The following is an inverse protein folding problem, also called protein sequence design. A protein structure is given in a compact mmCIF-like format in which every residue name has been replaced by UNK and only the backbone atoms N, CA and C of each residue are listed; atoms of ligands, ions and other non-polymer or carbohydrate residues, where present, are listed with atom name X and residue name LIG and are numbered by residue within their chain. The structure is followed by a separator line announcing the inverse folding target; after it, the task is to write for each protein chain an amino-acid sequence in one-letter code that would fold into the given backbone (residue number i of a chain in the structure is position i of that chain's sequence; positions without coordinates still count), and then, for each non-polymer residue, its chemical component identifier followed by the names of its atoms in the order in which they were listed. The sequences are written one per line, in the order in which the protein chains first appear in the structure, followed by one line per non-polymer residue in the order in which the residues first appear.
data_IF_423305598441
#
_entry.id   IF_423305598441
#
_cell.length_a   1.000
_cell.length_b   1.000
_cell.length_c   1.000
_cell.angle_alpha   90.00
_cell.angle_beta   90.00
_cell.angle_gamma   90.00
#
_symmetry.space_group_name_H-M   'P 1'
#
loop_
_entity.id
_entity.type
_entity.pdbx_description
1 polymer ?
#
# COMPACT_ATOMS: atom_id res chain seq x y z
N UNK A 1 17.30 -39.93 3.08
CA UNK A 1 17.62 -38.15 3.57
C UNK A 1 17.08 -37.42 2.42
N UNK A 2 16.37 -36.76 2.56
CA UNK A 2 16.48 -35.29 1.31
C UNK A 2 16.15 -33.88 2.58
N UNK A 3 17.24 -32.80 2.80
CA UNK A 3 17.18 -31.69 2.42
C UNK A 3 16.64 -30.79 1.59
N UNK A 4 15.75 -30.35 1.93
CA UNK A 4 15.56 -28.88 1.04
C UNK A 4 14.88 -27.66 2.14
N UNK A 5 15.85 -27.03 2.37
CA UNK A 5 15.59 -25.74 3.33
C UNK A 5 15.21 -24.73 2.26
N UNK A 6 14.17 -24.85 1.47
CA UNK A 6 13.70 -24.04 0.49
C UNK A 6 12.22 -24.32 1.67
N UNK A 7 11.01 -23.14 1.07
CA UNK A 7 10.19 -23.22 1.67
C UNK A 7 9.10 -23.92 0.40
N UNK A 8 8.70 -25.38 0.84
CA UNK A 8 8.06 -26.29 -0.47
C UNK A 8 6.67 -25.72 -0.55
N UNK A 9 6.47 -25.06 -1.58
CA UNK A 9 5.50 -24.11 -2.32
C UNK A 9 4.59 -24.95 -3.15
N UNK A 10 3.94 -24.92 -3.29
CA UNK A 10 2.96 -25.42 -4.51
C UNK A 10 2.70 -24.06 -5.36
N UNK A 11 3.07 -24.34 -6.49
CA UNK A 11 3.35 -23.46 -7.56
C UNK A 11 1.51 -23.00 -7.69
N UNK A 12 1.24 -21.37 -8.05
CA UNK A 12 0.15 -20.37 -7.65
C UNK A 12 -0.94 -21.37 -8.80
N UNK A 13 -0.42 -21.52 -10.02
CA UNK A 13 -1.46 -22.08 -11.38
C UNK A 13 -2.15 -23.52 -10.67
N UNK A 14 -1.44 -24.18 -10.03
CA UNK A 14 -1.63 -25.79 -9.56
C UNK A 14 -2.49 -25.60 -8.69
N UNK A 15 -2.41 -24.30 -7.50
CA UNK A 15 -3.44 -24.04 -6.43
C UNK A 15 -4.65 -23.48 -7.07
N UNK A 16 -4.58 -22.61 -8.11
CA UNK A 16 -5.92 -22.45 -8.66
C UNK A 16 -6.75 -23.31 -9.26
N UNK A 17 -6.12 -24.51 -9.83
CA UNK A 17 -6.89 -25.29 -10.60
C UNK A 17 -7.11 -26.04 -9.46
N UNK A 18 -6.70 -26.60 -8.63
CA UNK A 18 -6.68 -27.06 -7.76
C UNK A 18 -8.12 -27.07 -6.82
N UNK A 19 -8.16 -25.33 -6.51
CA UNK A 19 -9.43 -24.97 -6.03
C UNK A 19 -10.47 -25.20 -6.83
N UNK A 20 -10.61 -24.87 -8.13
CA UNK A 20 -11.58 -24.97 -9.01
C UNK A 20 -12.25 -26.52 -8.79
N UNK A 21 -11.51 -27.25 -8.86
CA UNK A 21 -11.42 -28.84 -8.56
C UNK A 21 -12.78 -28.94 -7.28
N UNK A 22 -11.93 -28.35 -6.47
CA UNK A 22 -12.40 -28.77 -4.86
C UNK A 22 -13.98 -27.77 -5.02
N UNK A 23 -13.81 -27.01 -5.43
CA UNK A 23 -15.48 -25.96 -5.59
C UNK A 23 -16.26 -27.27 -5.81
N UNK A 24 -16.01 -28.25 -7.32
CA UNK A 24 -17.54 -28.97 -7.75
C UNK A 24 -17.39 -30.38 -7.06
N UNK A 25 -17.02 -30.42 -6.10
CA UNK A 25 -16.51 -31.85 -5.34
C UNK A 25 -16.76 -32.01 -4.15
N UNK A 26 -18.04 -32.95 -3.97
CA UNK A 26 -18.71 -33.10 -2.21
C UNK A 26 -17.23 -33.68 -1.65
N UNK A 27 -16.05 -34.60 -2.02
CA UNK A 27 -15.12 -35.18 -1.01
C UNK A 27 -13.69 -34.23 -1.24
N UNK A 28 -13.56 -33.07 -0.44
CA UNK A 28 -12.55 -32.28 -0.58
C UNK A 28 -11.01 -33.04 0.04
N UNK A 29 -11.08 -33.87 1.07
CA UNK A 29 -10.43 -34.49 2.30
C UNK A 29 -9.83 -35.18 1.56
N UNK A 30 -9.66 -36.38 0.61
CA UNK A 30 -9.34 -37.20 -0.16
C UNK A 30 -8.34 -36.20 -1.42
N UNK A 31 -9.06 -35.61 -2.20
CA UNK A 31 -8.01 -34.75 -2.96
C UNK A 31 -6.93 -33.94 -2.37
N UNK A 32 -7.01 -33.56 -1.48
CA UNK A 32 -6.32 -32.69 -0.54
C UNK A 32 -4.81 -33.51 -0.22
N UNK A 33 -5.48 -34.91 0.59
CA UNK A 33 -4.24 -35.81 0.69
C UNK A 33 -3.55 -35.81 -0.27
N UNK A 34 -4.26 -36.69 -1.60
CA UNK A 34 -3.85 -36.49 -2.41
C UNK A 34 -2.49 -35.69 -3.26
N UNK A 35 -3.54 -34.39 -3.44
CA UNK A 35 -2.31 -33.09 -3.91
C UNK A 35 -1.59 -32.74 -2.64
N UNK A 36 -1.27 -33.21 -1.72
CA UNK A 36 -0.11 -32.52 -0.20
C UNK A 36 0.70 -33.84 -0.52
N UNK A 37 0.65 -35.26 -1.15
CA UNK A 37 1.56 -35.86 -1.45
C UNK A 37 2.43 -35.30 -2.47
N UNK A 38 1.62 -35.36 -3.75
CA UNK A 38 2.55 -34.82 -5.31
C UNK A 38 2.92 -33.97 -5.15
N UNK A 39 2.95 -32.97 -4.35
CA UNK A 39 3.49 -31.37 -4.12
C UNK A 39 4.46 -31.63 -2.66
N UNK A 40 4.38 -33.09 -2.14
CA UNK A 40 5.61 -33.03 -0.80
C UNK A 40 5.41 -32.29 -0.09
N UNK A 41 4.19 -31.72 0.71
CA UNK A 41 4.00 -30.75 0.94
C UNK A 41 2.81 -31.30 2.36
N UNK A 42 3.14 -30.72 3.63
CA UNK A 42 1.75 -30.95 4.70
C UNK A 42 0.45 -31.08 4.34
N UNK A 43 -0.64 -31.80 4.33
CA UNK A 43 -2.10 -31.08 4.84
C UNK A 43 -2.25 -29.84 4.70
N UNK A 44 -1.72 -28.90 6.29
CA UNK A 44 -1.93 -28.08 6.48
C UNK A 44 -1.24 -26.89 6.19
N UNK A 45 0.06 -27.06 5.50
CA UNK A 45 0.43 -26.21 4.41
C UNK A 45 -0.15 -26.17 3.29
N UNK A 46 -0.60 -27.24 2.55
CA UNK A 46 -1.91 -26.77 1.57
C UNK A 46 -2.76 -26.21 1.85
N UNK A 47 -3.88 -26.53 2.78
CA UNK A 47 -4.59 -25.51 3.62
C UNK A 47 -4.38 -23.87 4.04
N UNK A 48 -3.21 -23.81 4.20
CA UNK A 48 -2.80 -22.18 4.39
C UNK A 48 -2.18 -21.78 3.00
N UNK A 49 -1.84 -22.58 2.47
CA UNK A 49 -1.70 -22.00 0.59
C UNK A 49 -3.11 -21.54 0.59
N UNK A 50 -3.75 -22.42 -0.08
CA UNK A 50 -5.04 -22.83 -0.14
C UNK A 50 -5.77 -21.40 0.19
N UNK A 51 -6.00 -20.91 1.57
CA UNK A 51 -6.41 -20.41 2.31
C UNK A 51 -5.88 -18.75 2.03
N UNK A 52 -4.72 -18.65 1.49
CA UNK A 52 -4.14 -17.24 1.00
C UNK A 52 -4.04 -16.67 -0.58
N UNK A 53 -3.90 -18.01 -0.80
CA UNK A 53 -4.34 -17.62 -2.58
C UNK A 53 -5.68 -16.83 -2.57
N UNK A 54 -6.81 -16.94 -1.93
CA UNK A 54 -8.58 -16.34 -1.85
C UNK A 54 -8.48 -15.06 -1.14
N UNK A 55 -7.36 -14.45 -0.71
CA UNK A 55 -7.07 -12.87 -0.08
C UNK A 55 -7.01 -12.07 -1.05
N UNK A 56 -8.03 -11.36 -1.54
CA UNK A 56 -7.56 -10.20 -2.73
C UNK A 56 -7.08 -9.12 -1.50
N UNK A 57 -5.78 -9.01 -1.44
CA UNK A 57 -5.61 -7.63 -0.25
C UNK A 57 -6.12 -6.36 -0.91
N UNK A 58 -7.07 -5.66 0.06
CA UNK A 58 -7.83 -4.48 0.05
C UNK A 58 -6.69 -3.46 -0.60
N UNK A 59 -6.48 -2.94 -1.16
CA UNK A 59 -5.60 -1.93 -2.22
C UNK A 59 -5.75 -1.00 -1.04
N UNK A 60 -6.83 -0.43 -0.05
CA UNK A 60 -7.32 0.22 1.07
C UNK A 60 -6.99 -0.23 2.08
N UNK A 61 -6.48 0.80 3.32
CA UNK A 61 -6.82 -0.46 4.83
C UNK A 61 -8.27 -0.46 4.85
N UNK A 62 -8.70 -0.63 5.88
CA UNK A 62 -9.97 -0.49 6.69
C UNK A 62 -10.47 0.20 6.95
N UNK A 63 -9.76 1.71 7.46
CA UNK A 63 -9.64 2.66 8.58
C UNK A 63 -9.97 3.85 7.12
N UNK A 64 -9.23 3.96 5.37
CA UNK A 64 -8.84 4.93 4.63
C UNK A 64 -10.45 6.15 4.82
N UNK A 65 -9.34 7.19 5.08
CA UNK A 65 -10.19 8.49 5.43
C UNK A 65 -11.00 8.57 6.88
N UNK A 66 -10.47 7.79 7.91
CA UNK A 66 -10.84 7.61 8.98
C UNK A 66 -9.92 7.86 9.94
N UNK A 67 -9.34 8.68 10.64
CA UNK A 67 -8.91 9.29 11.58
C UNK A 67 -8.58 7.62 12.63
N UNK A 68 -7.50 7.00 13.03
CA UNK A 68 -7.08 6.15 13.94
C UNK A 68 -7.51 6.35 15.79
N UNK A 69 -7.16 7.56 15.74
CA UNK A 69 -6.84 7.73 17.49
C UNK A 69 -6.75 9.34 18.27
N UNK A 70 -7.72 9.95 17.10
CA UNK A 70 -8.71 11.17 17.17
C UNK A 70 -10.09 11.61 16.32
N UNK A 71 -10.83 12.14 17.13
CA UNK A 71 -12.05 12.22 16.43
C UNK A 71 -12.04 12.97 15.19
N UNK A 72 -12.38 13.23 13.92
CA UNK A 72 -12.53 13.54 13.00
C UNK A 72 -12.62 15.16 12.81
N UNK A 73 -13.48 15.65 13.78
CA UNK A 73 -13.76 17.33 14.19
C UNK A 73 -12.36 17.90 14.79
N UNK A 74 -11.91 16.98 15.53
CA UNK A 74 -10.51 17.31 16.35
C UNK A 74 -9.11 17.28 15.00
N UNK A 75 -9.00 16.17 13.98
CA UNK A 75 -8.27 16.60 12.77
C UNK A 75 -8.50 17.47 12.02
N UNK A 76 -9.94 17.55 11.94
CA UNK A 76 -9.97 19.10 11.08
C UNK A 76 -9.61 20.21 11.66
N UNK A 77 -10.16 20.46 12.87
CA UNK A 77 -9.48 21.81 13.44
C UNK A 77 -7.82 21.46 13.54
N UNK A 78 -6.91 20.60 13.70
CA UNK A 78 -5.86 20.84 13.40
C UNK A 78 -5.24 21.12 11.48
N UNK A 79 -6.06 20.52 11.00
CA UNK A 79 -5.88 21.02 9.37
C UNK A 79 -6.27 22.36 9.38
N UNK A 80 -6.97 22.97 9.66
CA UNK A 80 -7.68 24.48 9.73
C UNK A 80 -6.29 25.38 10.40
N UNK A 81 -5.57 25.11 11.15
CA UNK A 81 -4.68 25.48 12.17
C UNK A 81 -3.35 25.39 11.14
N UNK A 82 -2.91 24.43 10.62
CA UNK A 82 -1.80 24.47 9.94
C UNK A 82 -1.91 24.97 8.82
N UNK A 83 -3.18 24.89 8.11
CA UNK A 83 -3.55 25.60 7.06
C UNK A 83 -3.19 27.03 6.84
N UNK A 84 -3.96 27.97 7.97
CA UNK A 84 -3.65 29.44 8.58
C UNK A 84 -2.00 29.48 8.54
N UNK A 85 -1.21 28.72 9.54
CA UNK A 85 -0.37 28.43 9.81
C UNK A 85 0.84 28.90 7.99
N UNK A 86 0.63 27.95 7.41
CA UNK A 86 0.95 27.77 6.40
C UNK A 86 0.70 29.03 5.24
N UNK A 87 -0.54 29.09 5.41
CA UNK A 87 -1.11 30.91 4.45
C UNK A 87 -0.12 31.94 4.99
N UNK A 88 -0.05 31.71 6.39
CA UNK A 88 0.95 33.67 7.04
C UNK A 88 1.81 33.00 6.99
N UNK A 89 2.59 32.34 6.47
CA UNK A 89 4.37 31.59 6.77
C UNK A 89 4.46 32.12 4.77
N UNK A 90 4.04 31.21 4.40
CA UNK A 90 4.11 31.58 2.43
C UNK A 90 3.91 33.06 1.85
N UNK A 91 2.74 33.75 2.44
CA UNK A 91 2.65 35.12 2.18
C UNK A 91 4.11 36.11 2.70
N UNK A 92 5.23 35.81 3.48
CA UNK A 92 6.01 36.36 3.18
C UNK A 92 7.47 35.96 2.31
N UNK A 93 7.07 35.41 1.55
CA UNK A 93 8.04 35.00 0.38
C UNK A 93 8.21 36.04 -0.81
N UNK A 94 6.54 36.01 -1.45
CA UNK A 94 6.26 37.54 -2.32
C UNK A 94 6.13 38.41 -1.91
N UNK A 95 6.06 38.95 -0.66
CA UNK A 95 5.91 40.34 -0.24
C UNK A 95 7.15 41.42 -0.38
N UNK A 96 8.13 40.51 -0.25
CA UNK A 96 9.67 41.47 0.27
C UNK A 96 10.49 41.55 -0.86
N UNK A 97 9.99 41.36 -2.29
CA UNK A 97 10.69 41.97 -3.57
C UNK A 97 10.42 43.38 -4.31
N UNK A 98 9.63 43.76 -3.91
CA UNK A 98 9.24 45.38 -4.46
C UNK A 98 9.32 46.38 -3.62
N UNK A 99 10.74 46.75 -2.86
CA UNK A 99 11.18 47.84 -2.68
C UNK A 99 12.33 48.37 -2.87
N UNK A 100 12.94 48.48 -4.43
CA UNK A 100 13.86 48.78 -3.93
C UNK A 100 14.52 50.79 -4.81
N UNK A 101 14.34 51.63 -4.01
CA UNK A 101 14.50 52.96 -4.31
C UNK A 101 15.47 52.88 -5.86
N UNK A 102 14.84 53.54 -7.01
CA UNK A 102 15.84 53.49 -7.85
C UNK A 102 17.03 54.22 -7.86
N UNK A 103 18.17 54.23 -8.50
CA UNK A 103 19.56 55.01 -8.44
C UNK A 103 18.87 55.87 -9.73
N UNK A 104 19.75 57.04 -10.11
CA UNK A 104 19.01 57.88 -11.21
C UNK A 104 20.13 57.72 -12.37
N UNK A 105 19.47 57.53 -13.45
CA UNK A 105 20.30 57.59 -14.95
C UNK A 105 21.01 58.67 -15.08
N UNK A 106 22.32 58.46 -15.13
CA UNK A 106 23.32 59.37 -16.28
C UNK A 106 24.33 58.26 -16.68
N UNK A 107 24.94 58.14 -18.21
CA UNK A 107 24.86 58.31 -19.21
C UNK A 107 25.97 58.16 -19.57
N UNK A 108 26.18 57.56 -20.95
CA UNK A 108 27.01 57.24 -21.97
C UNK A 108 27.20 56.41 -22.71
N UNK A 109 26.47 56.74 -24.01
CA UNK A 109 26.94 56.78 -25.43
C UNK A 109 28.56 56.83 -25.92
N UNK A 110 29.16 55.29 -26.02
CA UNK A 110 29.85 55.24 -26.79
C UNK A 110 30.78 54.06 -27.62
N UNK A 111 30.54 53.94 -28.72
CA UNK A 111 30.81 52.95 -30.10
C UNK A 111 30.87 51.52 -29.99
#
# INVERSE_FOLDING_TARGET
MMVTGGRLSVPPESLVGLRRRLDTMPDRADVIKQAAALYGVSTTTLYRQLRTLHRPRPIRRADRGRPRKVPIAELERWCEIIAALKLHTTNKIGASSLDRPGHPTSGGIRR
#
